data_IF_897808359813
#
_entry.id   IF_897808359813
#
_cell.length_a   1.000
_cell.length_b   1.000
_cell.length_c   1.000
_cell.angle_alpha   90.00
_cell.angle_beta   90.00
_cell.angle_gamma   90.00
#
_symmetry.space_group_name_H-M   'P 1'
#
loop_
_entity.id
_entity.type
_entity.pdbx_description
1 polymer ?
#
# COMPACT_ATOMS: atom_id res chain seq x y z
N UNK A 1 5.51 11.24 -65.72
CA UNK A 1 5.12 11.49 -64.34
C UNK A 1 5.50 11.74 -63.31
N UNK A 2 5.83 12.69 -62.22
CA UNK A 2 6.90 13.63 -60.79
C UNK A 2 6.03 12.32 -60.20
N UNK A 3 6.33 11.69 -59.83
CA UNK A 3 5.22 10.41 -58.28
C UNK A 3 5.72 11.69 -57.01
N UNK A 4 5.00 12.79 -57.02
CA UNK A 4 4.30 13.31 -56.67
C UNK A 4 4.27 12.74 -54.61
N UNK A 5 5.14 13.16 -53.80
CA UNK A 5 4.78 12.61 -52.05
C UNK A 5 5.63 11.38 -51.71
N UNK A 6 6.52 11.30 -52.55
CA UNK A 6 7.34 9.91 -52.18
C UNK A 6 8.54 10.38 -51.50
N UNK A 7 9.27 9.71 -50.69
CA UNK A 7 10.09 10.16 -49.52
C UNK A 7 11.65 9.61 -50.01
N UNK A 8 12.28 10.66 -50.03
CA UNK A 8 13.45 10.47 -50.80
C UNK A 8 14.35 9.53 -50.15
N UNK A 9 14.78 8.04 -50.53
CA UNK A 9 15.58 7.32 -49.65
C UNK A 9 16.82 7.80 -49.33
N UNK A 10 18.21 7.48 -48.54
CA UNK A 10 19.37 7.22 -48.11
C UNK A 10 19.95 7.10 -49.54
N UNK A 11 19.56 6.15 -50.41
CA UNK A 11 20.58 5.77 -51.68
C UNK A 11 20.24 7.02 -52.55
N UNK A 12 18.99 7.31 -52.98
CA UNK A 12 18.43 8.19 -53.78
C UNK A 12 19.44 9.49 -53.35
N UNK A 13 19.26 10.10 -52.01
CA UNK A 13 20.43 11.14 -51.66
C UNK A 13 21.74 11.09 -52.03
N UNK A 14 22.32 9.73 -51.82
CA UNK A 14 23.86 9.55 -52.38
C UNK A 14 24.18 9.85 -53.30
N UNK A 15 23.36 8.89 -54.34
CA UNK A 15 23.37 9.29 -55.63
C UNK A 15 22.78 10.58 -56.26
N UNK A 16 22.37 11.34 -55.62
CA UNK A 16 22.08 13.03 -56.03
C UNK A 16 23.46 13.20 -55.47
N UNK A 17 23.73 13.50 -54.16
CA UNK A 17 24.92 13.84 -54.03
C UNK A 17 26.55 13.35 -54.94
N UNK A 18 26.57 12.23 -55.56
CA UNK A 18 27.49 11.45 -56.27
C UNK A 18 27.71 11.89 -57.57
N UNK A 19 26.63 11.96 -58.18
CA UNK A 19 25.87 12.82 -59.67
C UNK A 19 26.45 14.36 -59.89
N UNK A 20 26.06 14.81 -58.42
CA UNK A 20 26.38 16.38 -58.59
C UNK A 20 27.72 16.56 -58.31
N UNK A 21 28.75 15.63 -57.58
CA UNK A 21 30.15 15.95 -57.70
C UNK A 21 30.71 15.02 -58.94
N UNK A 22 30.27 14.75 -59.58
CA UNK A 22 30.49 13.94 -60.72
C UNK A 22 29.86 15.09 -62.20
N UNK A 23 29.50 16.68 -61.31
CA UNK A 23 29.32 17.53 -62.68
C UNK A 23 28.25 17.60 -63.46
N UNK A 24 27.40 16.46 -62.99
CA UNK A 24 25.89 16.71 -63.78
C UNK A 24 25.38 18.13 -63.07
N UNK A 25 24.28 18.41 -63.96
CA UNK A 25 23.82 19.12 -63.49
C UNK A 25 22.21 18.85 -62.57
N UNK A 26 21.49 19.76 -61.68
CA UNK A 26 19.99 19.93 -61.26
C UNK A 26 19.19 19.36 -62.24
N UNK A 27 19.26 19.34 -63.34
CA UNK A 27 18.47 19.16 -64.41
C UNK A 27 18.14 17.42 -64.89
N UNK A 28 19.64 17.39 -65.35
CA UNK A 28 20.17 16.04 -65.21
C UNK A 28 19.49 15.11 -64.39
N UNK A 29 19.65 15.45 -63.16
CA UNK A 29 20.10 14.37 -62.37
C UNK A 29 18.32 14.28 -61.56
N UNK A 30 17.49 15.01 -62.00
CA UNK A 30 15.86 15.41 -61.80
C UNK A 30 15.30 14.57 -62.60
N UNK A 31 15.87 14.18 -64.32
CA UNK A 31 15.14 13.88 -65.07
C UNK A 31 15.72 12.20 -64.95
N UNK A 32 17.17 12.03 -64.23
CA UNK A 32 17.63 10.53 -64.36
C UNK A 32 17.19 9.76 -63.33
N UNK A 33 16.59 10.80 -61.94
CA UNK A 33 15.71 10.23 -60.71
C UNK A 33 14.42 10.51 -60.89
N UNK A 34 13.85 10.20 -61.87
CA UNK A 34 12.52 11.00 -62.14
C UNK A 34 12.33 12.28 -60.60
N UNK A 35 12.97 12.38 -59.62
CA UNK A 35 12.61 13.28 -58.61
C UNK A 35 12.17 14.96 -59.24
N UNK A 36 11.69 15.71 -58.50
CA UNK A 36 11.43 17.38 -58.52
C UNK A 36 12.57 17.69 -58.65
N UNK A 37 12.85 18.90 -59.55
CA UNK A 37 14.13 20.03 -59.49
C UNK A 37 14.19 20.72 -57.66
N UNK A 38 13.30 21.26 -57.18
CA UNK A 38 13.57 21.35 -55.46
C UNK A 38 14.22 20.64 -54.87
N UNK A 39 13.80 19.31 -54.88
CA UNK A 39 14.20 18.12 -54.10
C UNK A 39 15.61 18.03 -54.50
N UNK A 40 16.06 17.70 -55.54
CA UNK A 40 17.76 17.37 -55.86
C UNK A 40 18.15 18.55 -55.39
N UNK A 41 17.99 20.19 -56.05
CA UNK A 41 18.23 21.17 -55.34
C UNK A 41 18.88 20.93 -53.12
N UNK A 42 17.80 20.74 -52.31
CA UNK A 42 17.46 20.28 -51.17
C UNK A 42 18.93 19.36 -50.76
N UNK A 43 18.84 18.17 -51.32
CA UNK A 43 19.87 17.22 -51.29
C UNK A 43 21.08 17.90 -51.54
N UNK A 44 21.24 18.12 -53.19
CA UNK A 44 22.85 19.13 -53.34
C UNK A 44 23.47 20.16 -52.46
N UNK A 45 22.38 20.82 -52.23
CA UNK A 45 23.06 21.63 -51.21
C UNK A 45 23.59 21.56 -49.59
N UNK A 46 22.41 20.28 -49.50
CA UNK A 46 23.37 19.44 -47.86
C UNK A 46 24.76 18.66 -48.33
N UNK A 47 24.51 17.97 -49.49
CA UNK A 47 25.66 17.10 -49.29
C UNK A 47 27.20 18.22 -49.85
N UNK A 48 26.64 19.89 -50.77
CA UNK A 48 27.94 20.49 -50.60
C UNK A 48 27.99 21.33 -49.29
N UNK A 49 27.24 21.21 -48.12
CA UNK A 49 27.38 21.59 -47.12
C UNK A 49 28.37 20.87 -46.03
N UNK A 50 27.68 19.67 -45.84
CA UNK A 50 28.33 18.76 -44.76
C UNK A 50 28.72 17.27 -45.43
N UNK A 51 28.56 17.32 -46.89
CA UNK A 51 29.10 15.76 -47.32
C UNK A 51 28.27 14.70 -47.47
N UNK A 52 28.35 13.70 -47.36
CA UNK A 52 27.57 12.35 -46.93
C UNK A 52 26.99 12.83 -45.92
N UNK A 53 27.45 13.68 -44.56
CA UNK A 53 26.16 13.46 -43.13
C UNK A 53 25.65 14.06 -43.20
N UNK A 54 25.85 15.19 -44.26
CA UNK A 54 24.31 16.29 -44.39
C UNK A 54 23.12 15.47 -45.32
N UNK A 55 23.13 14.21 -46.02
CA UNK A 55 22.58 13.69 -46.30
C UNK A 55 21.43 12.75 -45.59
N UNK A 56 21.88 12.57 -44.42
CA UNK A 56 20.82 11.74 -43.01
C UNK A 56 20.02 12.62 -43.07
N UNK A 57 18.79 12.26 -43.19
CA UNK A 57 17.52 12.98 -42.93
C UNK A 57 17.32 12.63 -41.90
N UNK A 58 17.08 13.37 -40.94
CA UNK A 58 16.80 13.50 -39.21
C UNK A 58 15.14 14.03 -39.70
N UNK A 59 14.64 13.17 -40.12
CA UNK A 59 13.12 13.19 -40.83
C UNK A 59 12.16 12.88 -39.33
N UNK A 60 12.38 14.13 -38.65
CA UNK A 60 10.62 14.40 -37.79
C UNK A 60 11.25 16.09 -37.18
N UNK A 61 10.70 16.66 -36.98
CA UNK A 61 10.95 18.26 -36.01
C UNK A 61 11.93 17.87 -35.47
N UNK A 62 12.76 18.84 -35.47
CA UNK A 62 14.38 18.72 -34.63
C UNK A 62 14.01 18.11 -33.00
N UNK A 63 14.48 16.91 -32.43
CA UNK A 63 14.13 16.74 -31.06
C UNK A 63 14.10 18.13 -30.01
N UNK A 64 13.00 19.04 -30.54
CA UNK A 64 12.18 20.21 -29.47
C UNK A 64 10.97 19.01 -29.28
N UNK A 65 10.62 17.76 -29.23
CA UNK A 65 10.25 17.37 -28.54
C UNK A 65 10.13 16.85 -27.31
N UNK A 66 9.15 15.68 -26.49
CA UNK A 66 9.40 15.31 -25.82
C UNK A 66 11.16 15.24 -24.69
N UNK A 67 11.89 14.37 -25.58
CA UNK A 67 13.39 13.97 -25.78
C UNK A 67 14.29 15.43 -25.52
N UNK A 68 13.97 15.83 -26.32
CA UNK A 68 15.65 17.06 -26.58
C UNK A 68 14.98 18.08 -26.19
N UNK A 69 14.47 18.29 -25.16
CA UNK A 69 14.58 19.82 -24.41
C UNK A 69 15.14 18.93 -22.97
N UNK A 70 15.33 17.70 -22.39
CA UNK A 70 15.51 18.26 -21.15
C UNK A 70 17.32 18.09 -21.53
N UNK A 71 17.87 19.01 -19.76
CA UNK A 71 18.78 18.87 -19.49
C UNK A 71 19.48 18.27 -19.15
N UNK A 72 20.92 17.92 -19.62
CA UNK A 72 21.62 16.87 -19.33
C UNK A 72 21.34 16.56 -17.93
N UNK A 73 21.65 17.92 -16.90
CA UNK A 73 21.52 17.10 -15.35
C UNK A 73 20.11 16.79 -14.95
N UNK A 74 19.06 16.90 -15.23
CA UNK A 74 17.94 16.41 -15.05
C UNK A 74 17.60 14.93 -15.77
N UNK A 75 18.29 14.98 -17.00
CA UNK A 75 17.76 13.28 -17.55
C UNK A 75 19.13 12.34 -17.13
N UNK A 76 20.18 12.79 -16.86
CA UNK A 76 20.73 12.09 -15.88
C UNK A 76 20.56 11.60 -14.62
N UNK A 77 19.77 12.37 -13.68
CA UNK A 77 19.41 12.03 -12.57
C UNK A 77 18.04 11.80 -11.99
N UNK A 78 17.09 11.66 -13.67
CA UNK A 78 16.09 10.71 -13.87
C UNK A 78 16.95 9.09 -14.23
N UNK A 79 17.63 8.97 -14.64
CA UNK A 79 18.48 7.50 -14.53
C UNK A 79 18.81 7.02 -13.78
N UNK A 80 19.48 7.91 -12.87
CA UNK A 80 20.11 7.62 -11.15
C UNK A 80 18.93 7.50 -10.38
N UNK A 81 17.70 8.13 -10.50
CA UNK A 81 16.83 7.34 -8.96
C UNK A 81 16.47 6.21 -10.05
N UNK A 82 16.24 6.27 -11.40
CA UNK A 82 15.58 4.76 -12.07
C UNK A 82 16.48 3.82 -11.88
N UNK A 83 17.87 3.76 -11.46
CA UNK A 83 18.59 2.87 -11.31
C UNK A 83 19.14 2.41 -10.14
N UNK A 84 19.01 3.33 -8.74
CA UNK A 84 18.68 2.77 -7.59
C UNK A 84 17.51 2.49 -6.77
N UNK A 85 16.67 2.99 -7.70
CA UNK A 85 14.90 2.85 -7.32
C UNK A 85 14.21 1.93 -8.34
N UNK A 86 14.59 0.97 -8.66
CA UNK A 86 13.74 0.07 -9.98
C UNK A 86 12.35 -0.02 -10.06
N UNK A 87 11.99 0.21 -9.10
CA UNK A 87 10.13 0.08 -8.95
C UNK A 87 9.54 1.99 -9.22
N UNK A 88 10.53 3.31 -9.17
CA UNK A 88 9.97 4.31 -9.22
C UNK A 88 9.49 4.55 -10.66
N UNK A 89 8.17 4.66 -10.93
CA UNK A 89 7.84 4.70 -11.82
C UNK A 89 7.98 7.00 -12.37
N UNK A 90 7.39 7.01 -13.62
CA UNK A 90 7.70 8.69 -14.35
C UNK A 90 7.21 9.82 -13.08
N UNK A 91 6.02 9.06 -12.54
CA UNK A 91 5.29 10.41 -11.50
C UNK A 91 6.10 10.08 -10.43
N UNK A 92 6.29 9.03 -9.50
CA UNK A 92 7.58 8.95 -8.40
C UNK A 92 8.85 10.32 -8.67
N UNK A 93 9.42 9.69 -9.87
CA UNK A 93 10.25 10.36 -10.40
C UNK A 93 10.33 12.14 -10.42
N UNK A 94 9.19 12.19 -10.92
CA UNK A 94 8.93 14.19 -11.35
C UNK A 94 8.48 14.34 -10.15
N UNK A 95 7.41 13.67 -9.39
CA UNK A 95 7.55 14.28 -7.55
C UNK A 95 8.87 14.35 -6.61
N UNK A 96 9.62 13.55 -6.73
CA UNK A 96 10.84 13.65 -5.98
C UNK A 96 12.15 14.92 -6.58
N UNK A 97 12.37 15.01 -8.23
CA UNK A 97 13.18 16.14 -8.75
C UNK A 97 12.59 17.33 -8.45
N UNK A 98 10.76 17.47 -7.63
CA UNK A 98 10.08 18.98 -7.62
C UNK A 98 11.19 18.68 -6.14
N UNK A 99 10.72 18.21 -5.44
CA UNK A 99 11.46 18.27 -3.96
C UNK A 99 13.06 18.89 -3.72
N UNK A 100 13.96 18.26 -4.97
CA UNK A 100 14.95 18.43 -4.29
C UNK A 100 15.52 19.77 -5.34
N UNK A 101 15.96 20.34 -4.12
CA UNK A 101 16.42 21.85 -4.17
C UNK A 101 17.73 22.12 -4.93
N UNK A 102 18.14 20.91 -5.68
CA UNK A 102 19.35 21.11 -6.40
C UNK A 102 18.48 22.53 -7.82
N UNK A 103 17.36 21.39 -8.17
CA UNK A 103 16.92 21.77 -9.37
C UNK A 103 15.30 22.83 -8.92
N UNK A 104 15.75 23.78 -7.97
CA UNK A 104 14.60 24.64 -7.77
C UNK A 104 15.04 26.07 -8.93
N UNK A 105 13.83 26.15 -9.20
CA UNK A 105 13.69 27.27 -10.34
C UNK A 105 13.73 26.80 -11.78
N UNK A 106 14.18 25.80 -12.05
CA UNK A 106 14.29 24.69 -13.49
C UNK A 106 12.76 24.34 -13.46
N UNK A 107 12.48 24.20 -15.35
CA UNK A 107 11.28 23.95 -15.99
C UNK A 107 11.42 22.51 -16.18
N UNK A 108 10.57 21.72 -15.40
CA UNK A 108 10.77 20.23 -15.29
C UNK A 108 10.36 19.63 -16.02
N UNK A 109 10.69 18.59 -16.89
CA UNK A 109 9.72 17.77 -18.27
C UNK A 109 8.30 17.21 -17.13
N UNK A 110 7.53 16.71 -18.03
CA UNK A 110 5.97 16.41 -18.24
C UNK A 110 6.51 14.92 -17.59
N UNK A 111 5.18 14.10 -16.97
CA UNK A 111 5.43 13.02 -16.72
C UNK A 111 5.29 11.83 -18.03
N UNK A 112 4.56 12.63 -18.86
CA UNK A 112 4.53 11.83 -20.09
C UNK A 112 6.38 11.63 -20.60
N UNK A 113 6.90 12.89 -20.59
CA UNK A 113 8.34 13.05 -21.46
C UNK A 113 9.06 12.18 -20.81
N UNK A 114 9.16 12.18 -19.55
CA UNK A 114 10.05 11.41 -18.42
C UNK A 114 9.83 9.52 -18.88
N UNK A 115 8.23 9.15 -18.78
CA UNK A 115 7.97 8.41 -19.37
C UNK A 115 8.95 8.13 -20.80
N UNK A 116 8.23 8.38 -21.47
CA UNK A 116 9.20 8.36 -23.03
C UNK A 116 10.51 8.33 -22.93
N UNK A 117 11.55 9.24 -22.09
CA UNK A 117 12.40 9.04 -22.41
C UNK A 117 13.45 7.51 -21.40
N UNK A 118 12.47 7.10 -20.36
CA UNK A 118 12.70 5.64 -18.94
C UNK A 118 12.28 4.53 -20.53
N UNK A 119 11.29 4.97 -21.69
CA UNK A 119 11.20 3.99 -22.72
C UNK A 119 12.21 3.95 -23.79
N UNK A 120 12.74 5.23 -24.09
CA UNK A 120 13.75 4.62 -25.22
C UNK A 120 15.43 4.62 -24.42
N UNK A 121 15.22 4.47 -23.56
CA UNK A 121 16.38 4.03 -22.53
C UNK A 121 16.50 2.55 -22.13
N UNK A 122 15.33 2.26 -22.57
CA UNK A 122 14.73 1.22 -22.31
C UNK A 122 14.82 0.21 -20.72
N UNK A 123 14.62 1.26 -19.94
CA UNK A 123 14.45 1.40 -18.26
C UNK A 123 13.00 0.67 -18.14
N UNK A 124 12.30 0.47 -18.85
CA UNK A 124 10.77 0.14 -18.62
C UNK A 124 10.52 -1.46 -19.24
N UNK A 125 9.82 -1.99 -18.02
CA UNK A 125 9.52 -3.43 -18.33
C UNK A 125 8.57 -3.68 -19.08
N UNK A 126 8.19 -4.13 -20.34
CA UNK A 126 6.68 -4.56 -21.44
C UNK A 126 5.51 -4.20 -19.85
N UNK A 127 4.72 -3.75 -20.31
CA UNK A 127 3.28 -3.96 -19.44
C UNK A 127 2.17 -4.67 -20.29
N UNK A 128 1.67 -5.47 -19.18
CA UNK A 128 0.63 -6.61 -19.48
C UNK A 128 -0.61 -6.22 -18.84
N UNK A 129 -1.12 -5.43 -19.82
CA UNK A 129 -2.77 -5.46 -19.32
C UNK A 129 -3.33 -6.37 -18.75
N UNK A 130 -3.13 -6.41 -17.24
CA UNK A 130 -4.37 -7.01 -16.46
C UNK A 130 -5.76 -6.18 -16.45
N UNK A 131 -6.85 -6.80 -17.12
CA UNK A 131 -8.16 -6.84 -16.80
C UNK A 131 -8.80 -6.42 -15.83
N UNK A 132 -8.85 -4.84 -15.16
CA UNK A 132 -9.56 -4.48 -13.85
C UNK A 132 -10.93 -4.76 -13.81
N UNK A 133 -10.56 -5.79 -12.59
CA UNK A 133 -12.07 -5.96 -11.85
C UNK A 133 -12.77 -4.75 -11.50
N UNK A 134 -14.41 -5.11 -11.80
CA UNK A 134 -14.96 -3.85 -11.34
C UNK A 134 -14.73 -3.85 -9.51
N UNK A 135 -15.24 -2.84 -9.55
CA UNK A 135 -14.75 -2.55 -7.46
C UNK A 135 -16.49 -3.08 -6.79
N UNK A 136 -16.40 -3.94 -6.21
CA UNK A 136 -17.37 -3.86 -5.46
C UNK A 136 -17.99 -2.52 -4.47
N UNK A 137 -19.46 -2.79 -4.23
CA UNK A 137 -20.40 -1.49 -3.55
C UNK A 137 -19.44 -1.66 -2.26
N UNK A 138 -18.86 -0.16 -2.46
CA UNK A 138 -18.38 -0.16 -0.66
C UNK A 138 -19.17 0.33 0.22
N UNK A 139 -19.46 -0.28 1.74
CA UNK A 139 -20.07 0.96 2.43
C UNK A 139 -19.94 2.21 2.29
N UNK A 140 -21.14 3.35 2.65
CA UNK A 140 -20.72 4.94 1.82
C UNK A 140 -19.83 5.27 2.85
N UNK A 141 -18.70 5.60 2.82
CA UNK A 141 -17.54 6.39 4.30
C UNK A 141 -17.80 7.41 3.24
N UNK A 142 -17.92 8.65 5.17
CA UNK A 142 -18.28 9.92 5.09
C UNK A 142 -16.73 10.81 5.52
N UNK A 143 -15.80 10.19 6.22
CA UNK A 143 -14.61 10.77 6.96
C UNK A 143 -13.52 10.19 7.24
N UNK A 144 -12.38 10.41 7.31
CA UNK A 144 -11.40 9.60 7.83
C UNK A 144 -10.99 8.68 8.96
N UNK A 145 -10.83 7.73 9.20
CA UNK A 145 -10.24 6.68 10.10
C UNK A 145 -12.14 6.11 10.45
N UNK A 146 -12.87 6.41 9.70
CA UNK A 146 -14.02 5.57 10.36
C UNK A 146 -13.77 3.90 9.56
N UNK A 147 -12.91 3.76 8.65
CA UNK A 147 -12.68 2.01 8.16
C UNK A 147 -11.14 2.17 7.92
N UNK A 148 -10.61 1.39 8.59
CA UNK A 148 -8.92 1.22 8.10
C UNK A 148 -8.84 -0.70 7.36
N UNK A 149 -8.42 -0.86 6.61
CA UNK A 149 -7.94 -2.49 5.84
C UNK A 149 -6.73 -2.44 6.62
N UNK A 150 -6.56 -3.57 7.29
CA UNK A 150 -5.48 -4.36 7.86
C UNK A 150 -5.15 -5.61 6.73
N UNK A 151 -4.28 -5.78 6.35
CA UNK A 151 -3.38 -6.82 5.73
C UNK A 151 -2.16 -7.19 5.46
N UNK A 152 -1.65 -8.37 5.65
CA UNK A 152 -0.49 -8.66 5.97
C UNK A 152 0.10 -9.16 4.35
N UNK A 153 1.22 -8.76 3.78
CA UNK A 153 1.70 -8.72 2.37
C UNK A 153 2.66 -10.23 3.19
N UNK A 154 2.61 -11.72 2.72
CA UNK A 154 3.36 -12.48 3.69
C UNK A 154 4.86 -13.21 2.26
N UNK A 155 5.57 -13.61 3.02
CA UNK A 155 6.81 -14.40 2.45
C UNK A 155 7.35 -13.58 1.46
N UNK A 156 7.84 -11.99 1.63
CA UNK A 156 8.42 -11.26 0.87
C UNK A 156 10.22 -11.78 1.36
N UNK A 157 11.11 -11.86 0.26
CA UNK A 157 12.30 -11.88 0.43
C UNK A 157 12.73 -9.99 -0.43
N UNK A 158 13.29 -9.47 1.23
CA UNK A 158 14.18 -8.42 1.57
C UNK A 158 15.66 -8.46 1.29
N UNK A 159 16.37 -8.27 0.68
CA UNK A 159 18.20 -7.93 0.99
C UNK A 159 17.93 -7.09 1.88
N UNK A 160 18.96 -7.67 2.38
CA UNK A 160 19.69 -7.80 3.83
C UNK A 160 18.98 -7.66 5.16
N UNK A 161 17.59 -8.22 5.09
CA UNK A 161 17.10 -8.87 5.93
C UNK A 161 16.47 -9.75 6.27
N UNK A 162 16.30 -10.61 4.90
CA UNK A 162 15.95 -12.06 4.93
C UNK A 162 14.45 -11.87 4.74
N UNK A 163 14.06 -12.89 5.00
CA UNK A 163 12.35 -13.48 4.62
C UNK A 163 11.44 -12.07 5.75
N UNK A 164 10.37 -12.11 5.36
CA UNK A 164 9.35 -11.40 6.16
C UNK A 164 8.14 -10.99 5.53
N UNK A 165 7.16 -11.01 6.35
CA UNK A 165 5.94 -10.62 6.14
C UNK A 165 5.53 -9.12 6.69
N UNK A 166 4.88 -8.04 6.13
CA UNK A 166 4.82 -6.73 6.47
C UNK A 166 3.38 -6.82 6.31
N UNK A 167 2.94 -6.15 7.63
CA UNK A 167 1.51 -5.88 7.92
C UNK A 167 1.37 -4.18 7.37
N UNK A 168 0.21 -4.13 6.65
CA UNK A 168 -0.20 -2.59 6.15
C UNK A 168 -1.44 -2.37 6.61
N UNK A 169 -1.34 -0.95 6.45
CA UNK A 169 -2.92 -0.34 7.45
C UNK A 169 -3.11 0.88 6.95
N UNK A 170 -4.44 0.76 6.10
CA UNK A 170 -4.70 1.45 5.01
C UNK A 170 -6.07 2.76 5.54
N UNK A 171 -6.04 4.06 5.41
CA UNK A 171 -7.91 4.35 5.55
C UNK A 171 -8.57 4.22 4.21
N UNK A 172 -9.21 3.42 4.46
CA UNK A 172 -9.94 3.71 3.32
C UNK A 172 -10.51 4.57 2.69
N UNK A 173 -11.16 5.65 3.35
CA UNK A 173 -12.03 7.05 2.83
C UNK A 173 -11.06 7.33 1.96
N UNK A 174 -9.70 8.24 3.30
CA UNK A 174 -8.58 9.75 2.60
C UNK A 174 -7.54 8.40 1.31
N UNK A 175 -7.73 7.71 1.95
CA UNK A 175 -6.20 6.75 1.04
C UNK A 175 -4.91 6.88 2.21
N UNK A 176 -4.94 7.78 3.05
CA UNK A 176 -3.64 7.77 3.59
C UNK A 176 -3.21 6.51 4.24
N UNK A 177 -1.97 5.71 3.68
CA UNK A 177 -1.24 4.93 4.41
C UNK A 177 -0.87 4.98 6.11
N UNK A 178 -1.34 4.43 6.47
CA UNK A 178 -1.19 4.14 7.76
C UNK A 178 0.13 3.94 8.54
N UNK A 179 -0.10 2.39 8.44
CA UNK A 179 1.06 1.99 8.81
C UNK A 179 1.95 0.63 7.69
N UNK A 180 2.94 0.39 7.84
CA UNK A 180 3.73 -0.73 7.21
C UNK A 180 4.67 -1.18 8.52
N UNK A 181 4.82 -2.55 8.86
CA UNK A 181 5.96 -3.18 9.85
C UNK A 181 6.00 -3.90 9.23
N UNK A 182 7.52 -4.59 9.22
CA UNK A 182 8.13 -6.41 9.03
C UNK A 182 7.82 -6.58 9.69
N UNK A 183 7.35 -7.71 10.14
CA UNK A 183 7.48 -8.76 11.02
C UNK A 183 8.36 -10.04 10.51
N UNK A 184 9.56 -10.08 11.51
CA UNK A 184 10.61 -11.13 10.61
C UNK A 184 10.18 -12.65 10.98
N UNK A 185 8.41 -12.72 11.28
CA UNK A 185 8.15 -14.33 11.17
C UNK A 185 8.28 -15.03 9.72
N UNK A 186 8.86 -15.93 9.49
CA UNK A 186 9.06 -16.75 8.37
C UNK A 186 7.62 -17.43 7.48
N UNK A 187 6.44 -17.00 8.25
CA UNK A 187 5.61 -17.77 8.11
C UNK A 187 3.81 -16.64 7.65
N UNK A 188 3.91 -16.20 8.56
CA UNK A 188 2.40 -15.27 8.91
C UNK A 188 2.66 -14.39 10.02
N UNK A 189 2.09 -13.36 10.22
CA UNK A 189 2.18 -12.81 11.73
C UNK A 189 1.09 -13.03 12.44
N UNK A 190 1.23 -13.26 13.86
CA UNK A 190 0.61 -13.54 14.71
C UNK A 190 -0.24 -12.66 15.65
N UNK A 191 -0.99 -12.74 16.22
CA UNK A 191 -1.49 -11.99 17.00
C UNK A 191 -1.25 -10.76 17.75
N UNK A 192 0.43 -10.94 18.35
CA UNK A 192 1.02 -10.38 18.51
C UNK A 192 1.86 -9.07 18.18
N UNK A 193 2.13 -9.57 16.65
CA UNK A 193 2.94 -8.73 15.63
C UNK A 193 1.57 -7.95 15.31
N UNK A 194 0.26 -8.13 15.07
CA UNK A 194 -0.93 -7.33 14.44
C UNK A 194 -1.36 -6.48 15.93
N UNK A 195 -1.23 -6.83 16.58
CA UNK A 195 -1.44 -6.16 18.23
C UNK A 195 -0.60 -4.52 17.74
N UNK A 196 0.70 -5.37 17.89
CA UNK A 196 2.19 -4.48 17.69
C UNK A 196 1.98 -3.30 16.67
N UNK A 197 1.65 -3.96 15.74
CA UNK A 197 1.00 -2.63 14.42
C UNK A 197 -0.16 -1.85 14.83
N UNK A 198 -1.22 -2.12 15.26
CA UNK A 198 -1.84 -1.37 15.08
C UNK A 198 -2.02 -0.58 16.58
N UNK A 199 -1.53 -0.61 18.03
CA UNK A 199 -0.95 0.04 18.81
C UNK A 199 0.02 1.12 18.33
N UNK A 200 0.84 0.81 17.41
CA UNK A 200 1.92 1.85 16.57
C UNK A 200 1.28 2.81 15.55
N UNK A 201 -0.29 2.38 14.74
CA UNK A 201 -1.01 2.92 13.95
C UNK A 201 -1.86 3.76 15.35
N UNK A 202 -2.57 3.47 16.29
CA UNK A 202 -3.37 4.09 17.12
C UNK A 202 -2.36 4.95 18.13
N UNK A 203 -1.17 4.69 18.21
CA UNK A 203 -0.54 5.86 18.92
C UNK A 203 -0.09 7.18 17.63
N UNK A 204 -0.35 7.35 16.68
CA UNK A 204 0.14 7.71 15.17
C UNK A 204 -1.35 8.77 14.91
N UNK A 205 -2.42 7.69 14.86
CA UNK A 205 -3.67 7.88 14.56
C UNK A 205 -5.02 8.37 15.20
N UNK A 206 -4.88 7.54 16.08
CA UNK A 206 -6.04 7.27 17.39
C UNK A 206 -6.73 5.93 16.79
N UNK A 207 -7.85 5.40 17.32
CA UNK A 207 -8.66 4.33 17.55
C UNK A 207 -9.41 4.69 16.12
N UNK A 208 -9.66 4.00 14.87
CA UNK A 208 -10.45 4.01 13.82
C UNK A 208 -11.65 3.64 14.95
N UNK A 209 -13.02 4.07 13.80
CA UNK A 209 -14.79 3.37 14.23
C UNK A 209 -14.63 1.40 13.75
N UNK A 210 -13.68 1.56 12.77
CA UNK A 210 -14.18 -0.36 12.49
C UNK A 210 -12.60 -0.75 11.87
N UNK A 211 -12.30 -1.64 11.54
CA UNK A 211 -11.19 -2.08 11.06
C UNK A 211 -11.46 -3.26 10.05
N UNK A 212 -11.70 -3.73 9.13
CA UNK A 212 -11.61 -4.94 8.10
C UNK A 212 -10.55 -4.96 7.91
N UNK A 213 -10.91 -6.83 8.02
CA UNK A 213 -9.86 -8.11 8.13
C UNK A 213 -10.19 -9.08 7.83
N UNK A 214 -9.54 -9.72 6.48
CA UNK A 214 -9.87 -10.96 6.06
C UNK A 214 -10.33 -12.49 7.16
N UNK A 215 -10.24 -13.55 6.62
CA UNK A 215 -10.60 -14.56 7.65
C UNK A 215 -9.72 -15.63 7.66
N UNK A 216 -8.12 -14.54 7.68
CA UNK A 216 -6.86 -15.62 8.42
C UNK A 216 -7.51 -15.70 9.88
N UNK A 217 -6.30 -16.91 9.83
CA UNK A 217 -6.70 -17.61 11.33
C UNK A 217 -6.32 -16.95 12.63
N UNK A 218 -6.08 -15.80 12.34
CA UNK A 218 -5.00 -15.06 13.62
C UNK A 218 -6.52 -14.27 14.26
N UNK A 219 -7.32 -13.59 13.04
CA UNK A 219 -8.77 -12.80 13.13
C UNK A 219 -10.16 -14.16 13.48
N UNK A 220 -9.66 -14.98 12.82
CA UNK A 220 -11.11 -15.69 12.34
C UNK A 220 -10.94 -17.63 12.88
N UNK A 221 -11.77 -17.89 13.37
CA UNK A 221 -11.71 -19.26 13.60
C UNK A 221 -12.28 -20.53 12.76
N UNK A 222 -11.39 -20.18 11.63
CA UNK A 222 -11.32 -20.80 10.16
C UNK A 222 -11.46 -22.88 10.71
N UNK A 223 -12.08 -23.61 11.84
CA UNK A 223 -11.57 -24.36 12.11
C UNK A 223 -12.91 -25.23 12.47
N UNK A 224 -13.73 -24.50 12.55
CA UNK A 224 -15.31 -24.93 13.41
C UNK A 224 -16.41 -24.13 12.55
N UNK A 225 -17.66 -24.81 12.37
CA UNK A 225 -18.84 -24.35 11.69
C UNK A 225 -19.48 -23.47 12.68
N UNK A 226 -19.14 -23.12 13.93
CA UNK A 226 -19.54 -22.16 14.51
C UNK A 226 -18.33 -21.42 14.84
N UNK A 227 -17.68 -20.54 14.39
CA UNK A 227 -16.43 -19.75 14.52
C UNK A 227 -16.89 -18.82 15.91
N UNK A 228 -15.53 -19.06 16.94
CA UNK A 228 -15.69 -18.17 18.73
C UNK A 228 -14.28 -17.25 18.53
N UNK A 229 -14.87 -15.97 18.51
CA UNK A 229 -13.69 -14.76 18.37
C UNK A 229 -12.59 -15.05 18.77
N UNK A 230 -11.43 -14.80 18.21
CA UNK A 230 -9.88 -14.92 18.59
C UNK A 230 -9.62 -13.57 19.44
N UNK A 231 -8.81 -13.66 20.06
CA UNK A 231 -7.91 -12.66 21.16
C UNK A 231 -7.80 -10.81 20.41
N UNK A 232 -7.22 -11.44 19.32
CA UNK A 232 -7.63 -10.35 18.72
C UNK A 232 -8.57 -9.30 18.53
N UNK A 233 -9.67 -10.24 17.88
CA UNK A 233 -10.96 -9.70 17.13
C UNK A 233 -11.41 -9.33 19.00
N UNK A 234 -11.56 -9.64 19.94
CA UNK A 234 -11.90 -9.38 21.41
C UNK A 234 -11.43 -7.99 22.15
N UNK A 235 -10.37 -8.65 21.37
CA UNK A 235 -9.47 -7.02 21.90
C UNK A 235 -9.67 -5.53 21.30
N UNK A 236 -9.77 -5.84 19.85
CA UNK A 236 -10.44 -4.79 19.17
C UNK A 236 -11.57 -4.07 19.78
N UNK A 237 -12.65 -5.06 20.22
CA UNK A 237 -14.16 -4.77 20.29
C UNK A 237 -14.34 -4.07 21.69
N UNK A 238 -13.27 -4.97 22.34
CA UNK A 238 -12.66 -4.40 23.86
C UNK A 238 -12.41 -2.94 24.12
N UNK A 239 -11.49 -2.37 22.91
CA UNK A 239 -11.21 -0.43 23.16
C UNK A 239 -12.91 -0.17 21.86
N UNK A 240 -13.21 -0.60 21.25
CA UNK A 240 -14.98 -0.07 21.26
C UNK A 240 -14.54 -0.05 19.68
N UNK A 241 -13.81 -0.90 19.22
CA UNK A 241 -13.56 -0.95 17.62
C UNK A 241 -14.32 -1.60 17.07
N UNK A 242 -15.08 -1.75 16.08
CA UNK A 242 -15.43 -2.74 15.01
C UNK A 242 -14.99 -3.44 14.32
N UNK A 243 -15.46 -4.83 13.91
CA UNK A 243 -14.33 -5.21 12.96
C UNK A 243 -15.63 -5.95 11.84
N UNK A 244 -14.96 -5.80 10.52
CA UNK A 244 -15.75 -6.09 9.50
C UNK A 244 -14.55 -7.10 8.91
N UNK A 245 -15.53 -8.56 8.70
CA UNK A 245 -14.79 -9.03 8.00
C UNK A 245 -14.90 -9.32 6.34
N UNK A 246 -14.08 -8.83 5.87
CA UNK A 246 -14.14 -9.00 4.02
C UNK A 246 -13.93 -10.64 3.44
N UNK A 247 -15.49 -10.90 2.49
CA UNK A 247 -15.48 -12.18 2.08
C UNK A 247 -14.84 -12.04 1.18
N UNK A 248 -13.90 -13.52 0.83
CA UNK A 248 -13.06 -13.83 0.07
C UNK A 248 -13.44 -13.69 -1.41
N UNK A 249 -14.50 -13.65 -1.50
CA UNK A 249 -15.39 -13.22 -2.67
C UNK A 249 -16.63 -12.06 -2.86
N UNK A 250 -16.22 -11.29 -3.98
CA UNK A 250 -15.19 -11.00 -5.02
C UNK A 250 -13.87 -10.26 -4.59
N UNK A 251 -12.96 -10.73 -5.36
CA UNK A 251 -11.72 -10.79 -5.45
C UNK A 251 -11.38 -9.05 -4.99
N UNK A 252 -12.44 -8.37 -5.50
CA UNK A 252 -12.28 -6.59 -5.44
C UNK A 252 -12.26 -6.31 -4.05
N UNK A 253 -12.64 -7.01 -3.00
CA UNK A 253 -13.14 -6.46 -1.99
C UNK A 253 -11.82 -6.21 -1.18
N UNK A 254 -10.59 -6.34 -1.64
CA UNK A 254 -9.32 -6.70 -1.14
C UNK A 254 -8.54 -5.61 -2.14
N UNK A 255 -8.79 -5.18 -2.98
CA UNK A 255 -8.49 -4.65 -4.21
C UNK A 255 -7.30 -3.41 -3.51
N UNK A 256 -8.03 -2.30 -2.40
CA UNK A 256 -7.46 -1.48 -2.01
C UNK A 256 -6.14 -1.69 -1.06
N UNK A 257 -6.18 -2.38 -0.15
CA UNK A 257 -4.77 -2.80 0.53
C UNK A 257 -3.91 -3.76 -0.48
N UNK A 258 -4.38 -4.37 -0.92
CA UNK A 258 -3.67 -5.16 -1.95
C UNK A 258 -3.13 -4.19 -3.27
N UNK A 259 -3.62 -3.38 -3.45
CA UNK A 259 -2.47 -1.83 -4.67
C UNK A 259 -1.57 -1.34 -3.54
N UNK A 260 -1.95 -1.38 -2.20
CA UNK A 260 -1.08 -0.81 -1.40
C UNK A 260 -0.07 -1.94 -0.85
N UNK A 261 -0.49 -2.89 -1.27
CA UNK A 261 0.99 -3.69 -0.81
C UNK A 261 1.90 -3.77 -2.26
N UNK A 262 1.81 -3.76 -3.27
CA UNK A 262 2.27 -3.11 -4.53
C UNK A 262 2.59 -1.93 -4.67
N UNK A 263 2.25 -1.14 -4.08
CA UNK A 263 2.67 0.62 -3.66
C UNK A 263 4.06 0.55 -2.73
N UNK A 264 3.95 -0.01 -1.55
CA UNK A 264 4.82 -0.53 -0.78
C UNK A 264 6.13 -1.30 -1.07
N UNK A 265 5.99 -2.30 -2.17
CA UNK A 265 6.84 -2.94 -2.92
C UNK A 265 7.53 -2.32 -3.67
N UNK A 266 7.24 -1.55 -4.61
CA UNK A 266 7.44 -1.20 -5.99
C UNK A 266 8.17 0.54 -5.36
N UNK A 267 7.88 1.37 -4.40
CA UNK A 267 8.19 2.27 -4.00
C UNK A 267 9.54 2.05 -2.41
N UNK A 268 9.57 1.18 -2.09
CA UNK A 268 9.75 0.91 -1.05
C UNK A 268 10.96 -0.02 -1.29
N UNK A 269 10.44 -1.28 -1.51
CA UNK A 269 11.32 -2.31 -1.53
C UNK A 269 12.16 -2.68 -2.53
N UNK A 270 11.32 -2.35 -4.01
CA UNK A 270 12.28 -3.24 -5.31
C UNK A 270 13.37 -2.91 -5.55
N UNK A 271 14.20 -3.43 -5.13
CA UNK A 271 15.86 -3.32 -6.18
C UNK A 271 16.97 -2.66 -5.02
N UNK A 272 16.18 -2.13 -3.65
CA UNK A 272 16.90 -2.06 -2.37
C UNK A 272 17.63 -3.09 -1.62
N UNK A 273 18.57 -2.71 -0.97
CA UNK A 273 18.83 -3.47 0.20
C UNK A 273 19.28 -2.82 1.42
N UNK A 274 18.98 -3.18 2.50
CA UNK A 274 18.81 -2.81 3.30
C UNK A 274 19.80 -3.58 4.40
N UNK A 275 20.50 -2.33 5.57
CA UNK A 275 21.49 -3.02 6.54
C UNK A 275 20.57 -3.61 7.79
N UNK A 276 19.27 -4.05 8.02
CA UNK A 276 19.03 -4.55 9.12
C UNK A 276 16.89 -4.25 8.77
N UNK A 277 16.49 -4.65 10.06
CA UNK A 277 15.26 -4.55 10.24
C UNK A 277 14.85 -2.96 10.75
N UNK A 278 15.86 -2.51 11.38
CA UNK A 278 15.62 -0.52 11.77
C UNK A 278 15.36 0.27 10.32
N UNK A 279 16.62 -0.27 9.55
CA UNK A 279 16.44 0.24 8.29
C UNK A 279 15.83 0.30 7.27
N UNK A 280 15.17 -0.82 6.88
CA UNK A 280 13.82 -0.90 6.49
C UNK A 280 12.79 -0.71 6.64
N UNK A 281 12.64 -0.37 8.35
CA UNK A 281 11.40 0.35 8.52
C UNK A 281 11.43 2.05 8.39
N UNK A 282 12.91 2.37 8.63
CA UNK A 282 13.33 3.78 8.71
C UNK A 282 12.73 3.78 7.05
N UNK A 283 13.00 3.00 5.94
CA UNK A 283 12.68 3.47 4.50
C UNK A 283 10.96 3.27 4.28
N UNK A 284 10.57 2.23 5.14
CA UNK A 284 9.01 2.40 5.02
C UNK A 284 8.37 3.44 5.63
N UNK A 285 8.59 3.76 6.60
CA UNK A 285 8.54 5.00 7.04
C UNK A 285 8.41 6.20 6.40
N UNK A 286 9.20 6.78 5.98
CA UNK A 286 9.67 7.91 4.73
C UNK A 286 9.13 7.70 4.00
N UNK A 287 8.89 6.69 3.59
CA UNK A 287 8.17 6.13 1.89
C UNK A 287 6.51 6.33 2.20
N UNK A 288 6.20 5.93 3.18
CA UNK A 288 4.94 6.11 3.81
C UNK A 288 4.59 7.78 3.64
N UNK A 289 5.45 8.56 4.51
CA UNK A 289 5.37 9.77 4.60
C UNK A 289 4.95 10.58 3.09
N UNK A 290 5.88 10.09 2.73
CA UNK A 290 6.06 10.79 0.87
C UNK A 290 4.97 10.24 0.16
N UNK A 291 4.32 9.54 0.38
CA UNK A 291 3.09 8.65 -0.74
C UNK A 291 1.56 9.74 0.54
N UNK A 292 1.95 10.07 1.54
CA UNK A 292 0.49 10.61 1.97
C UNK A 292 0.94 12.26 2.22
N UNK A 293 2.02 13.17 1.92
CA UNK A 293 2.44 14.25 1.90
C UNK A 293 2.38 15.22 0.48
N UNK A 294 3.31 13.89 -0.09
CA UNK A 294 3.99 14.86 -1.72
C UNK A 294 3.17 13.85 -2.86
N UNK A 295 3.10 12.42 -2.76
CA UNK A 295 2.55 11.72 -3.79
C UNK A 295 1.65 11.88 -4.29
N UNK A 296 1.04 12.40 -5.78
CA UNK A 296 -0.43 12.78 -6.07
C UNK A 296 -1.58 11.08 -6.40
N UNK A 297 -2.30 11.12 -5.59
CA UNK A 297 -3.12 9.99 -6.03
C UNK A 297 -3.70 10.16 -7.10
N UNK A 298 -4.57 8.94 -7.99
CA UNK A 298 -5.23 9.07 -9.10
C UNK A 298 -6.78 9.34 -9.04
N UNK A 299 -6.98 8.39 -7.50
CA UNK A 299 -8.49 8.17 -6.56
C UNK A 299 -8.59 9.64 -5.81
N UNK A 300 -7.65 10.92 -5.67
CA UNK A 300 -7.79 11.83 -4.90
C UNK A 300 -7.59 13.04 -5.80
N UNK A 301 -8.30 13.13 -7.38
CA UNK A 301 -7.84 13.72 -8.08
C UNK A 301 -6.68 14.52 -8.57
N UNK A 302 -5.47 13.97 -8.28
CA UNK A 302 -4.09 14.29 -8.23
C UNK A 302 -3.71 15.01 -6.98
N UNK A 303 -4.09 14.92 -6.05
CA UNK A 303 -3.83 15.15 -5.02
C UNK A 303 -3.24 14.37 -4.06
N UNK A 304 -2.53 14.95 -3.13
CA UNK A 304 -1.70 13.42 -2.24
C UNK A 304 -2.96 13.72 -0.71
N UNK A 305 -2.95 12.85 -0.07
CA UNK A 305 -3.56 12.21 0.79
C UNK A 305 -3.83 13.20 1.72
N UNK A 306 -2.84 14.04 2.91
CA UNK A 306 -3.04 15.28 3.61
C UNK A 306 -3.36 16.08 2.69
N UNK A 307 -3.29 16.51 1.79
CA UNK A 307 -3.79 17.81 1.12
C UNK A 307 -4.83 17.77 1.21
N UNK A 308 -6.12 16.05 0.39
CA UNK A 308 -7.00 16.06 0.15
C UNK A 308 -7.82 16.32 1.37
N UNK A 309 -7.74 15.12 2.70
CA UNK A 309 -8.13 15.41 4.28
C UNK A 309 -6.87 15.90 4.68
N UNK A 310 -7.08 17.26 5.11
CA UNK A 310 -5.89 17.25 6.17
C UNK A 310 -6.57 16.81 7.67
N UNK A 311 -7.61 16.72 8.03
CA UNK A 311 -8.40 16.10 9.25
C UNK A 311 -7.80 14.45 8.96
N UNK A 312 -7.43 13.88 8.18
CA UNK A 312 -6.97 12.64 8.47
C UNK A 312 -5.33 12.19 9.79
N UNK A 313 -5.05 14.11 9.62
CA UNK A 313 -3.38 13.61 10.47
C UNK A 313 -4.07 13.84 11.98
N UNK A 314 -5.43 13.95 12.09
CA UNK A 314 -5.99 13.79 13.42
C UNK A 314 -7.21 12.76 13.42
N UNK A 315 -7.51 12.28 14.94
CA UNK A 315 -8.48 11.51 15.41
C UNK A 315 -9.34 12.28 16.39
N UNK A 316 -10.62 11.95 16.33
CA UNK A 316 -11.28 12.27 17.35
C UNK A 316 -11.56 11.64 18.64
N UNK A 317 -10.53 10.07 18.75
CA UNK A 317 -10.52 8.98 19.42
C UNK A 317 -8.99 8.68 19.93
N UNK A 318 -8.77 9.68 20.71
CA UNK A 318 -6.84 9.35 20.99
C UNK A 318 -6.91 7.98 21.92
N UNK A 319 -5.35 7.58 21.33
CA UNK A 319 -5.07 6.57 22.25
C UNK A 319 -3.72 6.71 22.79
N UNK A 320 -3.48 6.18 23.84
CA UNK A 320 -2.04 6.08 24.77
C UNK A 320 -2.33 4.44 25.08
N UNK A 321 -0.96 4.21 25.13
CA UNK A 321 -0.66 2.88 25.49
C UNK A 321 -0.64 2.65 26.61
N UNK A 322 -0.09 3.53 27.27
CA UNK A 322 -0.20 3.85 29.01
C UNK A 322 -1.86 3.60 29.61
N UNK A 323 -2.90 3.96 28.90
CA UNK A 323 -4.19 4.34 28.92
C UNK A 323 -4.62 2.70 28.53
N UNK A 324 -4.22 1.93 27.53
CA UNK A 324 -4.87 0.91 26.98
C UNK A 324 -5.22 -0.26 28.33
N UNK A 325 -5.20 -0.16 29.42
CA UNK A 325 -5.76 -1.65 30.49
C UNK A 325 -6.95 -0.61 30.39
N UNK A 326 -7.39 0.55 31.04
CA UNK A 326 -8.25 1.70 31.46
C UNK A 326 -9.01 1.83 30.59
N UNK A 327 -8.76 1.61 29.19
CA UNK A 327 -9.31 2.26 27.98
C UNK A 327 -9.89 0.66 27.49
N UNK A 328 -9.49 -0.46 28.05
CA UNK A 328 -10.53 -1.54 27.66
C UNK A 328 -11.73 -2.02 28.56
N UNK A 329 -12.69 -1.92 27.66
CA UNK A 329 -14.21 -2.37 28.27
C UNK A 329 -14.34 -3.61 28.45
N UNK A 330 -14.19 -4.47 29.02
CA UNK A 330 -14.75 -6.04 28.92
C UNK A 330 -16.53 -6.14 28.48
N UNK A 331 -17.05 -5.33 29.41
CA UNK A 331 -18.81 -5.28 28.96
C UNK A 331 -18.92 -4.79 27.57
N UNK A 332 -18.71 -4.05 26.09
CA UNK A 332 -18.43 -4.44 25.07
C UNK A 332 -18.28 -5.87 24.55
N UNK A 333 -17.25 -6.53 25.31
CA UNK A 333 -17.13 -7.88 24.85
C UNK A 333 -18.06 -9.21 25.64
N UNK A 334 -18.91 -9.01 26.65
CA UNK A 334 -19.90 -9.37 26.51
C UNK A 334 -21.00 -9.10 26.31
N UNK A 335 -21.17 -8.00 25.75
CA UNK A 335 -22.56 -7.85 24.80
C UNK A 335 -22.38 -8.36 23.51
N UNK A 336 -21.43 -8.43 23.17
CA UNK A 336 -21.13 -8.77 22.15
C UNK A 336 -20.81 -10.24 21.75
N UNK A 337 -20.53 -10.94 23.23
CA UNK A 337 -20.27 -12.52 23.27
C UNK A 337 -21.97 -12.66 23.13
N UNK A 338 -23.11 -12.47 23.96
CA UNK A 338 -24.01 -12.06 24.25
C UNK A 338 -25.36 -12.62 23.24
N UNK A 339 -24.86 -12.32 21.83
CA UNK A 339 -25.23 -12.47 20.30
C UNK A 339 -24.25 -13.51 19.48
N UNK A 340 -23.64 -14.02 20.42
CA UNK A 340 -23.32 -15.66 19.94
C UNK A 340 -23.52 -16.79 20.32
N UNK A 341 -23.47 -17.64 19.79
CA UNK A 341 -24.11 -19.10 19.39
C UNK A 341 -23.19 -20.12 19.10
N UNK A 342 -22.82 -21.11 19.93
CA UNK A 342 -21.74 -22.17 19.44
C UNK A 342 -21.65 -23.74 19.30
N UNK A 343 -21.88 -23.88 18.87
CA UNK A 343 -21.93 -25.80 18.91
C UNK A 343 -20.51 -26.55 19.28
N UNK A 344 -20.37 -27.14 20.09
CA UNK A 344 -19.37 -28.04 20.52
C UNK A 344 -19.39 -29.17 20.51
N UNK A 345 -18.94 -30.31 20.29
CA UNK A 345 -18.74 -32.21 20.52
C UNK A 345 -17.62 -32.11 21.26
N UNK A 346 -18.57 -32.80 22.97
CA UNK A 346 -18.12 -32.66 23.84
C UNK A 346 -16.56 -34.23 23.25
N UNK A 347 -15.38 -34.83 24.39
CA UNK A 347 -14.34 -35.71 23.83
C UNK A 347 -15.54 -37.06 24.90
N UNK A 348 -14.65 -38.11 24.46
CA UNK A 348 -15.32 -39.36 25.47
C UNK A 348 -14.88 -38.99 26.57
N UNK A 349 -14.17 -38.12 27.03
CA UNK A 349 -13.87 -37.54 28.88
C UNK A 349 -14.71 -36.49 29.21
N UNK A 350 -15.24 -35.82 28.04
CA UNK A 350 -16.60 -35.05 28.22
C UNK A 350 -15.87 -33.68 28.41
N UNK A 351 -14.59 -33.26 27.63
CA UNK A 351 -14.19 -32.28 27.13
C UNK A 351 -14.19 -31.44 26.02
N UNK A 352 -14.20 -30.09 26.04
CA UNK A 352 -14.15 -29.61 24.76
C UNK A 352 -13.67 -28.44 24.70
N UNK A 353 -13.36 -27.51 23.55
CA UNK A 353 -12.48 -26.52 23.34
C UNK A 353 -13.29 -25.49 22.63
N UNK A 354 -13.39 -23.74 23.23
CA UNK A 354 -13.61 -22.70 22.98
C UNK A 354 -12.75 -21.72 23.01
N UNK A 355 -12.53 -21.18 22.32
CA UNK A 355 -11.52 -19.47 21.58
C UNK A 355 -10.01 -20.26 22.50
N UNK A 356 -9.88 -21.26 21.66
CA UNK A 356 -8.60 -22.05 21.88
C UNK A 356 -8.48 -22.30 23.73
N UNK A 357 -9.73 -22.23 24.66
CA UNK A 357 -9.61 -22.24 26.28
C UNK A 357 -10.15 -23.93 25.75
N UNK A 358 -9.46 -24.56 27.29
CA UNK A 358 -10.58 -25.87 27.28
C UNK A 358 -11.34 -26.04 28.38
N UNK A 359 -12.64 -26.73 28.22
CA UNK A 359 -13.72 -27.08 29.19
C UNK A 359 -13.61 -28.26 29.41
N UNK A 360 -14.69 -28.60 30.71
CA UNK A 360 -14.99 -30.01 31.10
C UNK A 360 -16.29 -29.32 31.23
N UNK A 361 -17.16 -30.26 30.55
CA UNK A 361 -18.56 -30.83 31.00
C UNK A 361 -19.09 -31.83 31.45
N UNK A 362 -17.86 -32.60 32.34
CA UNK A 362 -17.93 -33.51 32.72
C UNK A 362 -18.11 -35.28 32.11
N UNK A 363 -17.77 -36.10 32.57
CA UNK A 363 -17.58 -37.10 31.64
C UNK A 363 -19.19 -38.23 31.60
N UNK A 364 -20.17 -37.79 32.21
CA UNK A 364 -21.89 -38.13 31.72
C UNK A 364 -22.54 -37.01 30.59
N UNK A 365 -21.16 -36.13 29.71
CA UNK A 365 -22.03 -35.35 28.89
C UNK A 365 -20.53 -35.67 27.93
N UNK A 366 -20.16 -36.87 27.81
CA UNK A 366 -19.30 -37.42 26.57
C UNK A 366 -19.83 -37.61 25.54
N UNK A 367 -19.10 -37.48 24.66
CA UNK A 367 -19.50 -37.62 23.26
C UNK A 367 -21.34 -37.11 23.33
N UNK A 368 -21.29 -35.88 23.04
CA UNK A 368 -22.33 -35.15 23.00
C UNK A 368 -22.02 -33.65 22.55
N UNK A 369 -23.18 -33.20 21.66
CA UNK A 369 -23.27 -31.78 21.30
C UNK A 369 -23.61 -30.79 21.84
N UNK A 370 -22.68 -29.79 22.28
CA UNK A 370 -23.31 -28.54 23.31
C UNK A 370 -24.00 -27.27 23.04
N UNK A 371 -24.89 -26.83 23.08
CA UNK A 371 -25.08 -25.74 22.63
C UNK A 371 -24.95 -24.37 23.20
N UNK A 372 -23.69 -23.14 23.39
CA UNK A 372 -23.12 -22.62 24.11
C UNK A 372 -23.76 -21.38 23.66
N UNK A 373 -24.14 -20.56 24.55
CA UNK A 373 -24.20 -19.21 24.39
C UNK A 373 -23.82 -18.33 25.46
N UNK A 374 -23.28 -17.51 26.19
CA UNK A 374 -22.68 -16.83 26.72
C UNK A 374 -23.53 -15.62 27.36
N UNK A 375 -23.94 -15.63 28.87
CA UNK A 375 -24.47 -14.81 29.68
C UNK A 375 -23.66 -13.50 30.23
N UNK A 376 -23.86 -12.29 29.51
CA UNK A 376 -23.47 -11.10 29.83
C UNK A 376 -22.98 -10.44 31.17
N UNK A 377 -24.80 -10.92 31.88
CA UNK A 377 -24.21 -10.59 33.40
C UNK A 377 -23.66 -11.41 34.27
N UNK A 378 -23.84 -12.76 34.31
CA UNK A 378 -22.92 -13.26 34.64
C UNK A 378 -21.38 -13.62 34.40
N UNK A 379 -21.08 -13.37 33.00
CA UNK A 379 -19.83 -13.91 32.17
C UNK A 379 -19.24 -15.28 32.61
N UNK A 380 -20.77 -15.51 32.10
CA UNK A 380 -20.77 -17.29 32.58
C UNK A 380 -21.26 -18.26 30.45
N UNK A 381 -20.44 -19.00 30.24
CA UNK A 381 -21.02 -19.54 29.17
C UNK A 381 -21.94 -20.79 29.58
N UNK A 382 -23.06 -20.18 28.96
CA UNK A 382 -24.47 -21.57 29.39
C UNK A 382 -24.11 -22.38 28.12
N UNK A 383 -24.24 -23.36 28.78
CA UNK A 383 -24.02 -25.34 27.99
C UNK A 383 -25.14 -25.39 28.20
N UNK A 384 -26.19 -25.80 26.65
CA UNK A 384 -27.00 -26.68 27.19
C UNK A 384 -26.70 -28.21 26.08
N UNK A 385 -26.86 -29.45 27.05
CA UNK A 385 -26.27 -30.10 26.14
C UNK A 385 -27.42 -30.86 24.93
N UNK A 386 -27.65 -31.61 24.10
CA UNK A 386 -28.20 -31.60 23.04
C UNK A 386 -29.54 -32.72 23.49
N UNK A 387 -29.18 -33.68 24.55
CA UNK A 387 -29.71 -35.10 25.26
C UNK A 387 -30.24 -34.55 26.10
N UNK A 388 -29.90 -33.33 26.78
CA UNK A 388 -30.83 -32.72 28.41
C UNK A 388 -31.43 -31.43 28.15
N UNK A 389 -32.53 -31.34 29.22
CA UNK A 389 -33.53 -30.42 28.86
C UNK A 389 -32.97 -29.42 29.87
N UNK A 390 -31.33 -29.64 30.76
CA UNK A 390 -31.35 -28.54 31.53
C UNK A 390 -30.18 -27.93 31.09
N UNK A 391 -29.63 -26.89 31.50
CA UNK A 391 -28.24 -26.30 31.03
C UNK A 391 -27.83 -26.16 32.13
N UNK A 392 -26.33 -25.70 31.89
CA UNK A 392 -25.15 -25.73 33.33
C UNK A 392 -24.23 -24.54 32.91
N UNK A 393 -24.07 -24.00 33.52
CA UNK A 393 -22.87 -22.71 33.43
C UNK A 393 -21.06 -22.96 33.86
N UNK A 394 -20.54 -22.73 32.98
CA UNK A 394 -19.25 -22.50 33.43
C UNK A 394 -18.35 -21.56 33.25
N UNK A 395 -17.84 -20.71 33.99
CA UNK A 395 -16.86 -19.87 34.07
C UNK A 395 -16.59 -19.56 32.57
N UNK A 396 -15.99 -18.64 31.87
CA UNK A 396 -15.44 -18.33 31.00
C UNK A 396 -14.12 -18.14 31.00
N UNK A 397 -13.12 -18.41 29.96
CA UNK A 397 -11.01 -18.37 30.30
C UNK A 397 -11.00 -17.72 29.28
N UNK A 398 -9.64 -17.16 29.46
CA UNK A 398 -9.41 -15.88 28.27
C UNK A 398 -10.11 -14.66 28.09
N UNK A 399 -10.60 -14.51 29.30
CA UNK A 399 -11.70 -13.02 29.03
C UNK A 399 -11.04 -11.94 29.98
N UNK A 400 -9.85 -11.98 30.74
CA UNK A 400 -9.32 -10.95 31.11
C UNK A 400 -8.44 -9.66 30.17
N UNK A 401 -8.22 -8.68 30.89
CA UNK A 401 -8.00 -7.59 30.50
C UNK A 401 -6.27 -8.10 30.14
N UNK A 402 -5.53 -8.89 30.66
CA UNK A 402 -4.49 -9.02 30.83
C UNK A 402 -4.12 -10.36 29.36
N UNK A 403 -5.23 -11.01 29.43
CA UNK A 403 -5.10 -11.92 28.09
C UNK A 403 -5.25 -11.50 26.67
N UNK A 404 -6.93 -10.08 27.12
CA UNK A 404 -6.41 -9.09 25.75
C UNK A 404 -5.39 -8.31 25.17
N UNK A 405 -5.01 -8.09 26.32
CA UNK A 405 -3.78 -7.06 26.13
C UNK A 405 -2.25 -8.00 25.70
N UNK A 406 -2.61 -9.01 26.07
CA UNK A 406 -1.15 -9.67 26.22
C UNK A 406 0.37 -9.24 26.78
N UNK A 407 1.42 -9.58 25.83
CA UNK A 407 2.80 -9.03 26.46
C UNK A 407 2.67 -7.82 25.69
N UNK A 408 3.04 -6.86 27.04
CA UNK A 408 3.59 -5.64 26.28
C UNK A 408 5.00 -5.00 26.91
N UNK A 409 6.08 -5.27 25.82
CA UNK A 409 7.42 -4.57 26.31
C UNK A 409 6.81 -3.64 25.69
N UNK A 410 6.84 -2.09 26.68
CA UNK A 410 6.23 -1.13 25.91
C UNK A 410 8.02 0.04 25.44
N UNK A 411 8.91 -0.38 25.96
CA UNK A 411 10.32 -0.11 25.72
C UNK A 411 11.32 -0.70 24.19
N UNK A 412 10.83 -2.02 24.31
CA UNK A 412 11.62 -2.38 22.86
C UNK A 412 10.23 -2.58 21.59
N UNK A 413 8.96 -2.18 21.70
CA UNK A 413 7.84 -2.34 21.00
C UNK A 413 7.62 -1.19 20.25
N UNK A 414 7.54 0.15 20.50
CA UNK A 414 7.48 1.03 20.08
C UNK A 414 8.90 1.56 19.73
N UNK A 415 9.16 1.96 18.49
CA UNK A 415 10.71 2.29 18.22
C UNK A 415 10.14 3.98 17.83
N UNK A 416 11.67 4.60 18.53
CA UNK A 416 11.21 5.93 18.48
C UNK A 416 11.15 7.02 17.42
N UNK A 417 11.13 6.40 16.22
CA UNK A 417 10.91 7.21 15.03
C UNK A 417 9.76 7.11 14.14
N UNK A 418 8.55 6.59 15.44
CA UNK A 418 7.17 6.95 15.25
C UNK A 418 7.02 8.79 15.22
N UNK A 419 8.02 8.83 16.29
CA UNK A 419 7.78 10.56 16.83
C UNK A 419 8.75 11.18 15.13
N UNK A 420 8.75 10.25 14.33
CA UNK A 420 8.65 11.25 12.82
C UNK A 420 7.47 11.25 11.97
N UNK A 421 6.29 10.66 12.18
CA UNK A 421 5.80 11.53 11.64
C UNK A 421 4.95 12.78 11.33
N UNK A 422 4.80 13.45 10.20
CA UNK A 422 4.48 14.72 10.37
C UNK A 422 3.83 15.71 11.59
N UNK A 423 3.25 15.21 11.83
CA UNK A 423 2.68 15.83 13.05
C UNK A 423 4.05 16.00 13.89
N UNK A 424 4.03 17.96 13.79
CA UNK A 424 5.15 18.19 14.95
C UNK A 424 4.71 17.40 16.07
N UNK A 425 5.96 17.31 16.55
CA UNK A 425 5.75 16.72 18.40
C UNK A 425 4.85 17.92 19.30
N UNK A 426 4.91 19.56 18.61
CA UNK A 426 3.83 20.17 18.84
C UNK A 426 2.43 19.81 18.80
N UNK A 427 1.76 19.15 17.84
CA UNK A 427 0.52 19.10 17.66
C UNK A 427 0.07 17.41 18.35
N UNK A 428 1.06 16.89 18.07
CA UNK A 428 0.87 15.57 19.46
C UNK A 428 0.74 16.16 20.61
N UNK A 429 1.88 17.22 21.10
CA UNK A 429 1.63 17.23 22.44
C UNK A 429 0.82 18.17 22.73
N UNK A 430 0.21 19.06 21.96
CA UNK A 430 -1.01 19.87 22.51
C UNK A 430 -2.41 19.29 22.28
N UNK A 431 -2.30 18.36 21.49
CA UNK A 431 -3.42 17.19 21.79
C UNK A 431 -3.78 16.09 22.79
N UNK A 432 -2.66 16.10 23.01
CA UNK A 432 -2.32 15.53 24.59
C UNK A 432 -2.74 16.31 25.53
N UNK A 433 -2.14 17.16 25.83
CA UNK A 433 -2.51 18.53 26.90
C UNK A 433 -3.73 18.97 27.01
N UNK A 434 -4.17 18.94 25.76
CA UNK A 434 -5.97 19.17 25.68
C UNK A 434 -6.54 18.07 26.72
N UNK A 435 -6.22 16.63 26.16
CA UNK A 435 -7.19 15.75 26.60
C UNK A 435 -6.42 15.54 28.59
N UNK A 436 -5.46 16.09 29.13
CA UNK A 436 -4.99 15.91 30.41
C UNK A 436 -5.93 16.67 30.93
N UNK A 437 -6.14 18.26 30.24
CA UNK A 437 -7.01 19.29 30.86
C UNK A 437 -8.69 18.79 30.54
N UNK A 438 -8.96 17.86 29.91
CA UNK A 438 -10.59 17.32 30.15
C UNK A 438 -11.17 16.71 30.79
N UNK A 439 -10.02 15.66 31.51
CA UNK A 439 -10.61 14.69 32.96
C UNK A 439 -10.64 15.29 34.10
N UNK A 440 -10.06 17.00 34.30
CA UNK A 440 -10.20 17.26 35.49
C UNK A 440 -11.23 17.85 36.17
N UNK A 441 -12.47 17.43 35.28
CA UNK A 441 -13.82 18.14 35.46
C UNK A 441 -14.69 16.62 35.61
N UNK A 442 -14.73 15.96 36.26
CA UNK A 442 -15.88 14.90 37.00
C UNK A 442 -15.83 14.29 38.16
#
# INVERSE_FOLDING_TARGET
>A
MSIKGQVTSFAERVEIGERWAGGQSDREIALALQRPLPTIRKWRRRYQQEGRDGLISLMGRPATGALGQLRGEISDEILQMREVHAGWGPLTILTELKKDARFGGLRFPSRARIAAYLKHKQKVKKYEHHQELPEPPHPTLQRPHQEWEVDAQGKIAIAGVGSASIVNILDVFSHVKIDSLPCLRTTHANTQDYQLVLRRAFVGYGLPEQISLDHDSVFYDNQTASPFPTVLHLWLIALGIGVRFIHQTPPAEHARIKRHHQTVTQQALLGQTFAGQADLQKALTGRLLFLNTDYPSSALQGQAPFSAYPQAQQTQRPYRLEWERESLNLQRVYTYLAHGRWFRMTSSVGTFSLGAQRYNAGTKRARQTLDITFDPQTGELVCLPQKESTSFRLAVQGLSKEVLIGELDPLTTIPAYQLALPWSRQAWRESVLCLDLGDTTL
#
